data_IF_315918513153
#
_entry.id   IF_315918513153
#
_cell.length_a   1.000
_cell.length_b   1.000
_cell.length_c   1.000
_cell.angle_alpha   90.00
_cell.angle_beta   90.00
_cell.angle_gamma   90.00
#
_symmetry.space_group_name_H-M   'P 1'
#
loop_
_entity.id
_entity.type
_entity.pdbx_description
1 polymer ?
#
# COMPACT_ATOMS: atom_id res chain seq x y z
N UNK A 1 19.29 -19.11 20.27
CA UNK A 1 17.90 -19.72 19.99
C UNK A 1 17.46 -19.93 18.77
N UNK A 2 18.24 -21.34 18.22
CA UNK A 2 17.58 -21.58 17.32
C UNK A 2 15.88 -22.04 17.24
N UNK A 3 15.45 -21.14 16.24
CA UNK A 3 13.82 -22.07 16.18
C UNK A 3 14.20 -23.17 15.89
N UNK A 4 13.69 -24.31 16.23
CA UNK A 4 13.30 -25.36 15.61
C UNK A 4 12.24 -25.22 14.47
N UNK A 5 12.89 -25.28 13.20
CA UNK A 5 11.97 -25.11 11.62
C UNK A 5 10.55 -25.76 11.37
N UNK A 6 9.49 -25.60 11.96
CA UNK A 6 8.61 -26.34 11.51
C UNK A 6 8.49 -26.79 10.37
N UNK A 7 7.89 -28.16 9.86
CA UNK A 7 7.46 -28.43 8.50
C UNK A 7 6.61 -27.44 7.54
N UNK A 8 5.79 -26.84 8.81
CA UNK A 8 4.86 -25.69 7.75
C UNK A 8 5.92 -24.52 7.26
N UNK A 9 6.36 -24.24 8.18
CA UNK A 9 7.55 -23.23 7.71
C UNK A 9 8.02 -23.04 6.27
N UNK A 10 8.81 -25.04 7.01
CA UNK A 10 9.99 -25.08 5.25
C UNK A 10 8.96 -25.09 4.19
N UNK A 11 7.90 -25.69 4.10
CA UNK A 11 7.13 -25.50 2.87
C UNK A 11 6.43 -24.00 2.60
N UNK A 12 6.55 -22.79 3.46
CA UNK A 12 6.63 -21.65 2.91
C UNK A 12 7.39 -21.07 2.36
N UNK A 13 8.93 -21.32 2.87
CA UNK A 13 9.91 -20.51 2.80
C UNK A 13 10.45 -21.17 1.62
N UNK A 14 10.04 -22.60 1.07
CA UNK A 14 10.13 -23.17 -0.79
C UNK A 14 9.53 -22.52 -1.12
N UNK A 15 8.19 -22.64 -0.59
CA UNK A 15 7.09 -21.79 -2.02
C UNK A 15 7.32 -20.28 -2.19
N UNK A 16 7.73 -19.44 -1.13
CA UNK A 16 8.71 -17.84 -1.39
C UNK A 16 9.44 -18.07 -2.62
N UNK A 17 10.90 -18.97 -2.26
CA UNK A 17 11.99 -18.99 -3.61
C UNK A 17 11.30 -19.61 -4.59
N UNK A 18 10.84 -20.57 -4.63
CA UNK A 18 9.92 -21.03 -6.47
C UNK A 18 9.06 -19.80 -6.91
N UNK A 19 8.50 -19.10 -5.97
CA UNK A 19 7.94 -18.20 -7.28
C UNK A 19 8.41 -16.93 -7.06
N UNK A 20 9.62 -16.53 -5.91
CA UNK A 20 11.00 -15.85 -6.95
C UNK A 20 11.07 -16.30 -7.78
N UNK A 21 11.85 -17.30 -7.94
CA UNK A 21 12.92 -17.93 -8.86
C UNK A 21 12.00 -17.88 -10.22
N UNK A 22 10.43 -18.57 -10.07
CA UNK A 22 10.02 -17.64 -11.49
C UNK A 22 9.44 -16.79 -11.78
N UNK A 23 9.29 -15.95 -11.10
CA UNK A 23 9.24 -14.11 -11.23
C UNK A 23 10.23 -13.53 -11.72
N UNK A 24 11.71 -14.19 -11.23
CA UNK A 24 12.63 -13.96 -12.20
C UNK A 24 12.92 -14.36 -13.63
N UNK A 25 12.17 -14.88 -13.72
CA UNK A 25 12.43 -15.55 -15.05
C UNK A 25 11.26 -15.29 -16.22
N UNK A 26 10.25 -13.67 -15.57
CA UNK A 26 9.07 -13.49 -16.09
C UNK A 26 8.99 -12.87 -17.85
N UNK A 27 10.08 -12.84 -18.54
CA UNK A 27 10.52 -12.87 -19.72
C UNK A 27 10.11 -13.51 -20.40
N UNK A 28 10.30 -15.40 -20.23
CA UNK A 28 9.98 -16.20 -20.49
C UNK A 28 8.44 -16.63 -20.60
N UNK A 29 7.91 -15.93 -20.06
CA UNK A 29 6.24 -15.96 -19.32
C UNK A 29 5.13 -15.29 -20.20
N UNK A 30 4.44 -15.76 -20.33
CA UNK A 30 3.14 -15.00 -20.77
C UNK A 30 2.52 -14.32 -19.76
N UNK A 31 1.97 -13.58 -20.15
CA UNK A 31 1.28 -12.03 -19.06
C UNK A 31 -0.06 -13.04 -17.85
N UNK A 32 -0.34 -14.14 -18.62
CA UNK A 32 -1.66 -15.01 -17.75
C UNK A 32 -0.62 -15.29 -16.77
N UNK A 33 0.56 -16.31 -17.29
CA UNK A 33 1.48 -17.11 -15.85
C UNK A 33 1.87 -15.97 -15.15
N UNK A 34 1.99 -14.63 -15.43
CA UNK A 34 3.25 -13.25 -14.74
C UNK A 34 1.77 -13.05 -13.52
N UNK A 35 0.45 -12.71 -13.99
CA UNK A 35 -0.59 -12.91 -13.18
C UNK A 35 -0.75 -13.65 -12.29
N UNK A 36 -0.75 -15.19 -12.37
CA UNK A 36 -0.49 -16.56 -11.84
C UNK A 36 0.13 -16.01 -10.39
N UNK A 37 1.51 -15.74 -11.11
CA UNK A 37 2.70 -16.22 -10.25
C UNK A 37 2.34 -14.98 -9.45
N UNK A 38 2.33 -13.42 -9.73
CA UNK A 38 2.30 -12.61 -8.98
C UNK A 38 1.10 -12.27 -7.71
N UNK A 39 0.16 -12.65 -8.20
CA UNK A 39 -0.89 -13.02 -7.00
C UNK A 39 -0.37 -14.22 -6.06
N UNK A 40 0.10 -14.97 -6.20
CA UNK A 40 0.45 -16.02 -5.68
C UNK A 40 1.58 -16.01 -4.28
N UNK A 41 2.44 -14.68 -5.08
CA UNK A 41 3.76 -13.95 -4.27
C UNK A 41 2.99 -13.59 -3.21
N UNK A 42 2.62 -12.31 -3.55
CA UNK A 42 1.78 -11.14 -2.95
C UNK A 42 0.95 -11.74 -1.78
N UNK A 43 -0.01 -12.64 -1.92
CA UNK A 43 -0.52 -13.33 -0.59
C UNK A 43 1.05 -13.33 0.30
N UNK A 44 1.51 -14.01 -0.08
CA UNK A 44 3.06 -14.79 0.96
C UNK A 44 3.51 -13.40 1.73
N UNK A 45 3.23 -12.51 1.32
CA UNK A 45 4.09 -10.82 1.85
C UNK A 45 2.77 -10.61 2.96
N UNK A 46 1.85 -10.91 2.99
CA UNK A 46 0.57 -10.86 4.09
C UNK A 46 0.66 -11.83 5.13
N UNK A 47 0.99 -12.69 4.93
CA UNK A 47 1.27 -13.84 6.13
C UNK A 47 1.97 -13.57 6.94
N UNK A 48 1.61 -13.95 7.93
CA UNK A 48 1.72 -13.08 9.63
C UNK A 48 3.13 -13.90 10.14
N UNK A 49 3.89 -13.20 10.77
CA UNK A 49 4.70 -13.58 12.24
C UNK A 49 5.93 -13.84 11.81
N UNK A 50 6.61 -14.15 10.49
CA UNK A 50 7.77 -15.23 10.52
C UNK A 50 9.15 -14.09 10.16
N UNK A 51 9.23 -13.88 11.24
CA UNK A 51 10.71 -12.61 11.18
C UNK A 51 11.89 -13.62 10.44
N UNK A 52 11.91 -14.78 10.00
CA UNK A 52 12.61 -15.91 9.35
C UNK A 52 12.72 -15.65 8.16
N UNK A 53 11.48 -14.84 7.77
CA UNK A 53 11.21 -14.68 6.19
C UNK A 53 11.58 -13.25 5.93
N UNK A 54 12.16 -12.75 6.51
CA UNK A 54 12.56 -11.34 6.45
C UNK A 54 13.81 -11.39 5.03
N UNK A 55 14.92 -12.39 5.23
CA UNK A 55 15.58 -12.00 3.65
C UNK A 55 15.30 -12.19 2.44
N UNK A 56 13.86 -13.12 2.53
CA UNK A 56 13.18 -13.33 0.87
C UNK A 56 12.66 -12.02 1.03
N UNK A 57 12.36 -11.35 1.70
CA UNK A 57 11.28 -10.32 1.23
C UNK A 57 12.22 -8.78 1.71
N UNK A 58 13.37 -8.60 2.05
CA UNK A 58 14.29 -7.41 1.72
C UNK A 58 15.41 -7.32 0.91
N UNK A 59 15.26 -8.75 -0.43
CA UNK A 59 16.04 -8.76 -1.51
C UNK A 59 15.46 -7.38 -2.50
N UNK A 60 16.61 -6.20 -2.17
CA UNK A 60 16.06 -5.21 -3.39
C UNK A 60 16.62 -5.67 -4.72
N UNK A 61 16.96 -6.15 -5.21
CA UNK A 61 17.14 -6.98 -6.79
C UNK A 61 16.14 -7.49 -7.30
N UNK A 62 15.92 -8.54 -6.23
CA UNK A 62 14.18 -8.75 -6.71
C UNK A 62 12.96 -7.85 -6.69
N UNK A 63 12.84 -6.93 -5.86
CA UNK A 63 12.00 -5.65 -5.70
C UNK A 63 12.48 -4.89 -7.12
N UNK A 64 13.58 -4.70 -7.39
CA UNK A 64 13.50 -4.11 -8.70
C UNK A 64 13.24 -4.63 -9.88
N UNK A 65 12.72 -6.11 -9.97
CA UNK A 65 12.46 -7.55 -11.00
C UNK A 65 11.00 -7.07 -10.89
N UNK A 66 10.31 -6.73 -9.36
CA UNK A 66 8.71 -6.45 -9.49
C UNK A 66 8.66 -5.17 -10.03
N UNK A 67 9.58 -4.01 -10.22
CA UNK A 67 9.00 -2.74 -10.68
C UNK A 67 9.63 -3.12 -11.93
N UNK A 68 10.01 -3.70 -12.88
CA UNK A 68 10.15 -3.75 -14.55
C UNK A 68 8.79 -4.55 -15.04
N UNK A 69 8.41 -5.70 -14.16
CA UNK A 69 7.28 -6.35 -14.45
C UNK A 69 6.12 -5.50 -14.40
N UNK A 70 5.95 -4.49 -13.67
CA UNK A 70 4.68 -4.09 -13.56
C UNK A 70 5.08 -2.95 -14.40
N UNK A 71 6.34 -2.29 -15.04
CA UNK A 71 6.28 -1.28 -16.30
C UNK A 71 5.93 -1.70 -17.08
N UNK A 72 6.48 -2.88 -17.73
CA UNK A 72 6.09 -3.57 -18.45
C UNK A 72 4.46 -4.09 -19.03
N UNK A 73 4.25 -4.33 -18.10
CA UNK A 73 2.41 -4.81 -18.12
C UNK A 73 1.93 -3.71 -17.23
N UNK A 74 1.54 -2.24 -17.33
CA UNK A 74 1.25 -1.43 -16.76
C UNK A 74 -0.56 -1.06 -16.82
N UNK A 75 -0.90 -1.92 -18.35
CA UNK A 75 -2.28 -1.63 -18.75
C UNK A 75 -2.89 -2.98 -18.07
N UNK A 76 -2.26 -4.12 -17.20
CA UNK A 76 -2.94 -5.14 -16.76
C UNK A 76 -3.30 -4.73 -15.20
N UNK A 77 -4.18 -4.14 -15.07
CA UNK A 77 -4.15 -4.05 -13.65
C UNK A 77 -4.03 -4.37 -12.21
N UNK A 78 -4.66 -5.90 -12.79
CA UNK A 78 -4.27 -7.34 -11.82
C UNK A 78 -2.70 -7.47 -11.44
N UNK A 79 -2.19 -7.01 -12.68
CA UNK A 79 -0.52 -7.43 -12.37
C UNK A 79 -0.23 -6.19 -11.12
N UNK A 80 -0.71 -5.10 -11.74
CA UNK A 80 -0.12 -3.71 -11.23
C UNK A 80 -0.74 -3.94 -9.90
N UNK A 81 -1.93 -4.10 -9.81
CA UNK A 81 -2.57 -4.52 -7.90
C UNK A 81 -1.67 -5.12 -7.31
N UNK A 82 -1.49 -6.34 -7.42
CA UNK A 82 -0.63 -7.71 -7.26
C UNK A 82 0.69 -6.97 -6.90
N UNK A 83 1.63 -6.35 -7.75
CA UNK A 83 2.90 -5.53 -7.73
C UNK A 83 2.65 -4.80 -6.60
N UNK A 84 2.02 -3.77 -6.57
CA UNK A 84 1.93 -2.63 -5.74
C UNK A 84 1.86 -2.97 -4.12
N UNK A 85 0.97 -4.04 -4.27
CA UNK A 85 0.64 -4.77 -3.17
C UNK A 85 1.82 -5.73 -2.07
N UNK A 86 2.43 -6.24 -3.01
CA UNK A 86 3.39 -7.28 -3.02
C UNK A 86 4.81 -5.97 -2.38
N UNK A 87 5.16 -5.18 -3.10
CA UNK A 87 6.05 -4.42 -2.87
C UNK A 87 5.49 -3.42 -1.39
N UNK A 88 4.76 -3.46 -1.57
CA UNK A 88 4.26 -2.12 -0.76
C UNK A 88 4.13 -2.92 0.76
N UNK A 89 3.79 -4.61 1.04
CA UNK A 89 4.31 -4.93 2.02
C UNK A 89 5.79 -5.51 2.09
N UNK A 90 6.09 -5.28 1.32
CA UNK A 90 7.95 -5.95 1.81
C UNK A 90 8.07 -5.01 2.28
N UNK A 91 7.96 -3.73 2.05
CA UNK A 91 8.55 -2.34 2.29
C UNK A 91 7.99 -1.84 3.69
N UNK A 92 6.80 -2.16 4.05
CA UNK A 92 5.88 -1.58 5.38
C UNK A 92 5.93 -2.71 6.71
N UNK A 93 6.57 -3.88 6.45
CA UNK A 93 6.24 -5.31 6.92
C UNK A 93 8.02 -5.93 7.41
N UNK A 94 8.13 -5.90 5.60
CA UNK A 94 9.79 -6.26 5.96
C UNK A 94 10.74 -5.61 6.27
N UNK A 95 10.71 -4.22 6.08
CA UNK A 95 11.88 -3.20 6.03
C UNK A 95 12.59 -3.12 4.81
N UNK A 96 11.64 -3.69 3.69
CA UNK A 96 12.49 -3.16 2.24
C UNK A 96 12.92 -1.90 2.27
N UNK A 97 14.34 -1.94 1.67
CA UNK A 97 14.91 -0.32 1.48
C UNK A 97 13.85 0.49 0.21
N UNK A 98 13.83 1.51 1.03
CA UNK A 98 13.04 2.44 -0.19
C UNK A 98 13.67 2.86 -1.06
N UNK A 99 13.88 2.44 -2.38
CA UNK A 99 14.55 3.28 -3.58
C UNK A 99 14.17 4.17 -4.40
N UNK A 100 14.67 5.24 -5.34
CA UNK A 100 14.14 5.81 -5.62
C UNK A 100 12.68 5.32 -6.64
N UNK A 101 13.36 3.82 -7.44
CA UNK A 101 12.25 3.53 -8.49
C UNK A 101 10.97 2.96 -7.59
N UNK A 102 11.34 2.89 -6.79
CA UNK A 102 10.00 1.90 -5.65
C UNK A 102 8.88 3.50 -5.50
N UNK A 103 9.93 4.65 -5.08
CA UNK A 103 9.00 5.65 -4.46
C UNK A 103 8.17 6.06 -6.32
N UNK A 104 8.90 5.67 -6.68
CA UNK A 104 8.62 6.63 -8.52
C UNK A 104 7.62 5.64 -8.82
N UNK A 105 7.52 4.39 -9.05
CA UNK A 105 6.31 3.82 -8.82
C UNK A 105 5.12 3.87 -8.09
N UNK A 106 5.27 4.26 -7.25
CA UNK A 106 3.99 4.32 -5.86
C UNK A 106 3.28 5.36 -6.78
N UNK A 107 4.31 6.76 -6.96
CA UNK A 107 3.92 7.75 -7.49
C UNK A 107 3.30 7.94 -8.78
N UNK A 108 3.46 7.19 -9.58
CA UNK A 108 3.04 7.14 -10.73
C UNK A 108 1.42 6.38 -10.82
N UNK A 109 1.51 5.71 -10.07
CA UNK A 109 0.31 4.85 -9.77
C UNK A 109 -0.47 5.55 -8.58
N UNK A 110 -0.83 6.47 -8.05
CA UNK A 110 -1.13 6.92 -6.76
C UNK A 110 -2.83 7.73 -6.77
N UNK A 111 -2.96 8.36 -9.03
CA UNK A 111 -4.46 8.58 -8.88
C UNK A 111 -4.67 7.39 -9.79
N UNK A 112 -4.41 6.18 -10.10
CA UNK A 112 -4.45 5.36 -10.55
C UNK A 112 -6.10 4.67 -10.53
N UNK A 113 -6.93 4.51 -10.99
CA UNK A 113 -8.65 4.03 -10.64
C UNK A 113 -7.99 2.62 -10.44
N UNK A 114 -8.78 2.06 -9.58
CA UNK A 114 -9.02 0.49 -8.57
C UNK A 114 -7.07 0.71 -8.14
N UNK A 115 -6.17 1.49 -8.37
CA UNK A 115 -4.76 1.01 -7.52
C UNK A 115 -4.84 2.12 -6.86
N UNK A 116 -5.14 3.35 -6.94
CA UNK A 116 -4.67 4.45 -6.26
C UNK A 116 -5.31 3.99 -4.19
N UNK A 117 -6.07 3.39 -4.06
CA UNK A 117 -6.56 3.28 -2.65
C UNK A 117 -5.42 2.10 -2.16
N UNK A 118 -5.07 1.67 -3.12
CA UNK A 118 -3.39 0.42 -2.46
C UNK A 118 -2.56 1.52 -2.14
N UNK A 119 -2.29 1.90 -3.17
CA UNK A 119 -0.88 3.36 -2.83
C UNK A 119 -1.05 4.14 -1.48
N UNK A 120 -2.19 4.57 -1.81
CA UNK A 120 -2.32 5.39 -0.37
C UNK A 120 -2.65 4.82 0.80
N UNK A 121 -1.88 3.56 1.18
CA UNK A 121 -1.81 2.69 2.52
C UNK A 121 -0.44 2.71 2.68
N UNK A 122 0.54 3.24 1.55
CA UNK A 122 2.05 2.96 1.75
C UNK A 122 2.43 4.56 1.53
N UNK A 123 2.11 4.96 0.25
CA UNK A 123 3.06 5.94 -0.39
C UNK A 123 3.07 7.41 0.78
N UNK A 124 2.09 7.82 1.52
CA UNK A 124 2.29 8.53 2.83
C UNK A 124 2.94 8.34 3.13
N UNK A 125 3.44 6.91 3.60
CA UNK A 125 4.48 6.56 4.97
C UNK A 125 5.80 6.99 4.16
N UNK A 126 6.14 7.19 3.16
CA UNK A 126 7.37 6.52 2.48
C UNK A 126 8.33 8.11 2.83
N UNK A 127 9.42 7.59 2.95
CA UNK A 127 10.75 8.97 3.65
C UNK A 127 10.40 9.76 2.41
N UNK A 128 11.00 9.81 0.75
CA UNK A 128 11.07 10.62 -0.12
C UNK A 128 9.59 11.36 -0.22
N UNK A 129 8.58 10.95 0.34
CA UNK A 129 6.85 11.35 0.46
C UNK A 129 7.00 12.93 1.37
N UNK A 130 8.18 13.17 2.14
CA UNK A 130 8.32 14.48 2.77
C UNK A 130 8.61 15.49 1.54
N UNK A 131 8.61 15.47 0.25
CA UNK A 131 9.33 16.18 -0.56
C UNK A 131 7.83 16.26 -1.76
N UNK A 132 6.81 15.34 -1.53
CA UNK A 132 5.85 15.14 -2.26
C UNK A 132 4.97 16.55 -2.39
N UNK A 133 4.95 17.05 -3.98
CA UNK A 133 4.43 18.19 -4.15
C UNK A 133 2.46 18.26 -4.03
N UNK A 134 2.31 19.25 -3.58
CA UNK A 134 0.76 19.62 -3.01
C UNK A 134 -0.07 18.33 -2.27
N UNK A 135 1.24 17.87 -0.66
CA UNK A 135 0.49 16.20 -0.18
C UNK A 135 -1.08 16.57 0.24
N UNK A 136 -1.57 17.82 0.33
CA UNK A 136 -2.94 18.14 0.90
C UNK A 136 -3.60 17.78 -0.72
N UNK A 137 -3.71 18.00 -1.52
CA UNK A 137 -4.64 18.05 -2.84
C UNK A 137 -4.55 16.27 -2.87
N UNK A 138 -3.32 15.85 -2.67
CA UNK A 138 -3.49 14.10 -2.56
C UNK A 138 -4.07 13.36 -1.46
N UNK A 139 -3.88 13.61 -0.47
CA UNK A 139 -4.51 13.50 0.73
C UNK A 139 -6.34 13.64 0.59
N UNK A 140 -6.43 14.82 -0.05
CA UNK A 140 -8.22 14.83 -0.34
C UNK A 140 -8.60 14.59 -1.66
N UNK A 141 -7.55 14.03 -2.29
CA UNK A 141 -7.85 12.73 -3.94
C UNK A 141 -8.65 11.87 -2.78
N UNK A 142 -8.08 10.98 -1.47
CA UNK A 142 -8.46 10.11 -0.58
C UNK A 142 -9.52 9.31 -1.06
N UNK A 143 -10.60 10.71 -0.64
CA UNK A 143 -12.05 10.76 -0.41
C UNK A 143 -12.74 9.87 -1.58
N UNK A 144 -12.17 9.78 -2.29
CA UNK A 144 -13.28 9.84 -3.81
C UNK A 144 -12.02 8.81 -4.81
N UNK A 145 -11.31 8.11 -3.74
CA UNK A 145 -10.46 7.10 -4.65
C UNK A 145 -11.55 5.51 -4.65
N UNK A 146 -11.19 4.86 -5.41
CA UNK A 146 -12.18 3.24 -6.04
C UNK A 146 -10.61 2.55 -5.28
N UNK A 147 -11.54 1.37 -4.72
CA UNK A 147 -12.58 1.27 -3.86
C UNK A 147 -12.72 1.90 -2.87
N UNK A 148 -14.11 2.84 -2.78
CA UNK A 148 -14.50 4.03 -1.84
C UNK A 148 -14.30 3.79 -0.22
N UNK A 149 -14.39 2.83 0.02
CA UNK A 149 -13.88 2.57 1.89
C UNK A 149 -12.74 2.64 2.10
N UNK A 150 -11.77 1.86 1.48
CA UNK A 150 -10.50 1.84 1.54
C UNK A 150 -10.08 3.00 1.53
N UNK A 151 -10.16 4.13 0.36
CA UNK A 151 -9.63 5.82 0.15
C UNK A 151 -9.96 6.42 1.65
N UNK A 152 -11.56 6.50 1.78
CA UNK A 152 -11.98 7.07 3.01
C UNK A 152 -11.33 6.59 4.24
N UNK A 153 -11.26 5.45 4.09
CA UNK A 153 -10.25 4.75 5.47
C UNK A 153 -9.06 5.75 5.67
N UNK A 154 -8.07 5.14 4.82
CA UNK A 154 -6.47 6.19 4.73
C UNK A 154 -6.64 7.56 4.62
N UNK A 155 -7.79 8.36 4.33
CA UNK A 155 -7.90 9.46 4.27
C UNK A 155 -7.93 10.42 5.77
N UNK A 156 -9.18 9.18 6.45
CA UNK A 156 -9.49 9.36 7.79
C UNK A 156 -8.00 9.43 8.80
N UNK A 157 -7.26 8.22 8.59
CA UNK A 157 -5.89 8.48 9.22
C UNK A 157 -4.60 9.38 9.38
N UNK A 158 -5.14 9.68 7.99
CA UNK A 158 -4.32 11.05 7.34
C UNK A 158 -4.80 12.08 8.39
N UNK A 159 -6.09 12.84 8.31
CA UNK A 159 -6.32 13.44 8.92
C UNK A 159 -6.24 13.44 10.59
N UNK A 160 -6.38 12.45 11.07
CA UNK A 160 -5.83 12.46 12.54
C UNK A 160 -4.57 12.58 12.72
N UNK A 161 -3.70 11.92 11.72
CA UNK A 161 -2.28 11.90 11.84
C UNK A 161 -1.60 13.51 12.27
N UNK A 162 -2.37 14.40 11.03
CA UNK A 162 -2.17 15.47 10.63
C UNK A 162 -3.22 16.50 11.38
N UNK A 163 -3.73 16.59 12.14
CA UNK A 163 -4.85 17.14 12.79
C UNK A 163 -4.67 18.63 12.88
N UNK A 164 -3.42 18.97 13.64
CA UNK A 164 -2.44 20.44 14.07
C UNK A 164 -1.65 20.90 12.99
N UNK A 165 -1.81 20.51 11.73
CA UNK A 165 -1.20 20.66 10.87
C UNK A 165 -2.24 21.02 9.59
N UNK A 166 -3.13 20.92 9.26
CA UNK A 166 -4.39 20.77 8.56
C UNK A 166 -4.26 22.99 7.98
N UNK A 167 -3.93 23.02 6.42
CA UNK A 167 -3.76 24.33 5.89
C UNK A 167 -5.42 24.39 5.67
N UNK A 168 -5.79 25.93 6.14
CA UNK A 168 -6.63 26.92 6.24
C UNK A 168 -7.64 26.04 5.15
N UNK A 169 -7.37 26.61 3.79
CA UNK A 169 -8.27 26.16 2.86
C UNK A 169 -8.70 25.07 2.20
N UNK A 170 -8.32 23.80 3.20
CA UNK A 170 -9.44 22.56 3.68
C UNK A 170 -9.99 22.03 4.42
N UNK A 171 -9.87 22.47 5.61
CA UNK A 171 -10.93 22.55 6.71
C UNK A 171 -11.86 22.34 6.75
N UNK A 172 -12.98 23.34 5.75
CA UNK A 172 -13.88 23.40 5.86
C UNK A 172 -14.42 22.14 5.20
N UNK A 173 -13.95 21.66 3.90
CA UNK A 173 -14.23 20.44 3.35
C UNK A 173 -13.82 19.25 3.86
N UNK A 174 -12.97 19.33 5.14
CA UNK A 174 -12.97 18.03 6.05
C UNK A 174 -13.61 18.23 6.84
N UNK A 175 -14.19 19.49 7.50
CA UNK A 175 -15.14 19.13 8.73
C UNK A 175 -16.17 18.58 7.86
N UNK A 176 -16.81 19.21 6.52
CA UNK A 176 -18.45 18.33 5.82
C UNK A 176 -17.82 17.12 5.36
N UNK A 177 -16.28 16.44 5.42
CA UNK A 177 -16.80 15.04 5.38
C UNK A 177 -17.04 14.80 6.29
N UNK A 178 -16.33 15.23 7.38
CA UNK A 178 -16.74 14.29 9.16
C UNK A 178 -17.91 14.12 9.53
N UNK A 179 -18.60 15.46 9.18
CA UNK A 179 -20.33 15.54 9.29
C UNK A 179 -20.83 14.86 8.42
N UNK A 180 -20.86 14.54 7.02
CA UNK A 180 -20.93 13.45 6.48
C UNK A 180 -21.09 11.94 6.54
N UNK A 181 -19.75 11.90 7.21
CA UNK A 181 -19.64 10.22 8.32
C UNK A 181 -20.10 9.98 9.30
N UNK A 182 -20.19 10.89 10.32
CA UNK A 182 -20.99 11.00 11.59
C UNK A 182 -22.75 10.42 11.26
N UNK A 183 -22.79 11.11 9.94
CA UNK A 183 -24.22 11.10 9.95
C UNK A 183 -24.80 9.89 9.31
N UNK A 184 -23.57 9.37 8.46
CA UNK A 184 -24.06 8.46 7.96
C UNK A 184 -23.54 7.35 8.09
N UNK A 185 -23.72 6.33 9.53
CA UNK A 185 -22.68 5.61 10.13
C UNK A 185 -22.91 4.22 9.92
N UNK A 186 -23.59 3.95 9.09
CA UNK A 186 -22.99 2.59 7.63
C UNK A 186 -21.47 2.87 7.14
N UNK A 187 -20.44 3.68 7.15
CA UNK A 187 -19.31 3.46 5.96
C UNK A 187 -18.28 3.28 7.20
N UNK A 188 -18.04 3.45 8.53
CA UNK A 188 -17.11 3.18 9.72
C UNK A 188 -17.44 3.49 11.18
N UNK A 189 -18.13 2.39 11.60
CA UNK A 189 -18.66 1.60 12.97
C UNK A 189 -17.75 1.64 13.78
N UNK A 190 -16.79 2.17 13.17
CA UNK A 190 -15.71 1.56 14.60
C UNK A 190 -14.53 2.71 14.35
N UNK A 191 -14.52 3.82 13.89
CA UNK A 191 -13.66 4.55 13.74
C UNK A 191 -13.72 6.07 14.62
N UNK A 192 -14.02 6.33 15.84
CA UNK A 192 -13.39 7.13 16.42
C UNK A 192 -14.46 8.23 16.75
N UNK A 193 -14.39 9.08 17.49
CA UNK A 193 -15.46 10.36 17.55
C UNK A 193 -15.27 10.73 16.73
N UNK A 194 -15.73 11.47 15.76
CA UNK A 194 -16.28 12.20 14.59
C UNK A 194 -16.43 13.80 15.44
N UNK A 195 -16.94 13.98 16.06
CA UNK A 195 -17.32 15.54 16.48
C UNK A 195 -15.96 16.00 17.44
N UNK A 196 -15.31 15.03 17.90
CA UNK A 196 -13.91 15.64 18.28
C UNK A 196 -13.09 15.35 17.64
N UNK A 197 -13.09 15.31 16.44
CA UNK A 197 -12.10 15.67 15.21
C UNK A 197 -12.36 16.93 14.71
N UNK A 198 -13.76 17.50 14.38
CA UNK A 198 -14.48 18.46 14.16
C UNK A 198 -13.84 19.80 14.98
N UNK A 199 -14.14 19.45 16.40
CA UNK A 199 -13.97 20.39 17.56
C UNK A 199 -12.25 21.05 17.32
N UNK A 200 -10.99 19.71 17.12
CA UNK A 200 -9.97 19.56 17.11
C UNK A 200 -9.37 20.74 15.86
N UNK A 201 -10.25 20.82 15.03
CA UNK A 201 -9.90 21.33 13.12
C UNK A 201 -10.56 22.68 13.37
N UNK A 202 -11.60 22.92 14.00
CA UNK A 202 -11.98 24.61 14.39
C UNK A 202 -11.26 25.09 15.51
N UNK A 203 -10.25 24.53 16.20
CA UNK A 203 -9.67 25.32 17.42
C UNK A 203 -8.22 25.73 16.45
#
# INVERSE_FOLDING_TARGET
MEQEITPKFQKKLENIIVLKSELRKWKEKTEEEINVLLKAFEKTTRDEGDYCLIEQFTDSVFAEELVKITYKYSYNSKIVLSSITAIGMMWWRYDLPETKQIYQLMVAHCQQKGIAPYVAIYLPNMKHFAHFENKWEYYMSMKTMTPTYLGRCKFLEFVEKNINTIPLEYKDEIIMFLEEERDNQFVMENRGDFQKLIDKIKS
#
